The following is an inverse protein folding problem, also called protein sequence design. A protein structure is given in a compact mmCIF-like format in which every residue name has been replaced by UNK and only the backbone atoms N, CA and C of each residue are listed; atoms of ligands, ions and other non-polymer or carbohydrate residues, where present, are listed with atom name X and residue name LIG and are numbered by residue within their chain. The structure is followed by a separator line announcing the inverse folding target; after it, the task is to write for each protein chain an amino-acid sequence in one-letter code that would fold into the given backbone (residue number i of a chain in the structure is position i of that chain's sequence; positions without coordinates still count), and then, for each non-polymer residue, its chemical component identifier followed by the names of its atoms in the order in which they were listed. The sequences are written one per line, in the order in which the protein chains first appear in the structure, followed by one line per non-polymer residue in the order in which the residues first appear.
data_IF_010526664592
#
_entry.id   IF_010526664592
#
_cell.length_a   1.000
_cell.length_b   1.000
_cell.length_c   1.000
_cell.angle_alpha   90.00
_cell.angle_beta   90.00
_cell.angle_gamma   90.00
#
_symmetry.space_group_name_H-M   'P 1'
#
loop_
_entity.id
_entity.type
_entity.pdbx_description
1 polymer ?
#
# COMPACT_ATOMS: atom_id res chain seq x y z
N UNK A 1 -9.56 46.99 10.46
CA UNK A 1 -9.08 45.61 11.07
C UNK A 1 -9.17 44.23 10.94
N UNK A 2 -8.98 43.66 9.50
CA UNK A 2 -9.48 42.40 9.28
C UNK A 2 -8.36 41.35 10.12
N UNK A 3 -9.10 40.35 10.74
CA UNK A 3 -8.54 39.67 11.42
C UNK A 3 -7.59 38.70 10.55
N UNK A 4 -6.66 38.42 10.84
CA UNK A 4 -5.42 37.68 10.36
C UNK A 4 -5.82 35.68 10.50
N UNK A 5 -6.43 35.43 9.32
CA UNK A 5 -6.97 34.01 9.10
C UNK A 5 -5.91 33.34 9.71
N UNK A 6 -6.67 32.65 10.57
CA UNK A 6 -6.03 31.07 11.62
C UNK A 6 -4.98 30.48 9.94
N UNK A 7 -3.85 30.36 10.99
CA UNK A 7 -2.66 29.80 10.21
C UNK A 7 -2.65 28.15 10.28
N UNK A 8 -4.09 27.50 10.62
CA UNK A 8 -3.73 25.81 11.31
C UNK A 8 -3.79 25.23 9.83
N UNK A 9 -3.47 25.32 8.46
CA UNK A 9 -4.03 24.75 7.52
C UNK A 9 -2.91 24.02 6.95
N UNK A 10 -1.07 24.28 7.48
CA UNK A 10 0.30 24.15 6.60
C UNK A 10 1.07 23.48 7.98
N UNK A 11 0.17 23.26 8.80
CA UNK A 11 1.53 22.34 9.75
C UNK A 11 1.76 20.78 9.67
N UNK A 12 2.44 20.43 8.73
CA UNK A 12 3.08 18.97 8.42
C UNK A 12 1.56 18.00 7.87
N UNK A 13 1.87 17.81 6.60
CA UNK A 13 1.08 17.14 5.99
C UNK A 13 0.60 15.36 6.07
N UNK A 14 0.08 15.32 7.55
CA UNK A 14 -0.57 14.00 7.82
C UNK A 14 -1.41 13.16 7.30
N UNK A 15 -1.44 12.00 6.55
CA UNK A 15 -2.10 11.81 6.13
C UNK A 15 -3.02 11.35 7.27
N UNK A 16 -4.56 11.67 6.62
CA UNK A 16 -5.72 11.22 7.91
C UNK A 16 -5.44 9.53 7.67
N UNK A 17 -5.80 9.06 9.22
CA UNK A 17 -5.90 7.28 9.30
C UNK A 17 -6.60 6.63 7.97
N UNK A 18 -7.42 7.20 7.17
CA UNK A 18 -8.25 6.57 6.50
C UNK A 18 -7.59 6.45 5.39
N UNK A 19 -6.82 7.87 4.71
CA UNK A 19 -6.44 7.78 3.71
C UNK A 19 -4.96 6.77 3.89
N UNK A 20 -4.11 7.16 5.07
CA UNK A 20 -2.79 5.95 4.99
C UNK A 20 -3.46 4.52 4.75
N UNK A 21 -4.36 4.17 5.08
CA UNK A 21 -5.39 2.97 5.11
C UNK A 21 -5.75 2.40 3.23
N UNK A 22 -5.80 3.58 3.23
CA UNK A 22 -5.61 3.13 1.39
C UNK A 22 -4.82 3.31 0.40
N UNK A 23 -3.90 3.92 0.93
CA UNK A 23 -2.65 3.83 0.22
C UNK A 23 -1.88 2.71 0.85
N UNK A 24 -2.14 1.75 1.69
CA UNK A 24 -2.00 0.59 2.70
C UNK A 24 -2.58 -0.79 1.04
N UNK A 25 -3.87 -0.51 1.01
CA UNK A 25 -4.32 -1.32 0.03
C UNK A 25 -3.93 -1.08 -1.03
N UNK A 26 -3.77 -0.23 -1.56
CA UNK A 26 -3.15 0.30 -3.29
C UNK A 26 -1.60 -0.73 -3.05
N UNK A 27 -0.94 -0.62 -2.01
CA UNK A 27 0.21 -0.86 -2.00
C UNK A 27 0.36 -2.52 -1.87
N UNK A 28 -0.84 -3.14 -1.32
CA UNK A 28 -0.48 -4.41 -0.70
C UNK A 28 -0.87 -5.02 -2.21
N UNK A 29 -1.98 -4.27 -3.21
CA UNK A 29 -2.60 -4.78 -4.46
C UNK A 29 -1.27 -4.72 -5.56
N UNK A 30 -0.30 -4.10 -5.49
CA UNK A 30 0.81 -3.90 -6.55
C UNK A 30 1.35 -5.05 -5.67
N UNK A 31 1.84 -5.69 -4.77
CA UNK A 31 2.54 -6.37 -4.00
C UNK A 31 2.14 -7.53 -4.42
N UNK A 32 0.53 -7.80 -4.61
CA UNK A 32 0.40 -8.94 -5.21
C UNK A 32 0.23 -9.68 -6.45
N UNK A 33 0.45 -8.34 -7.40
CA UNK A 33 0.80 -8.57 -8.92
C UNK A 33 2.43 -8.47 -8.58
N UNK A 34 2.98 -8.38 -7.95
CA UNK A 34 4.27 -8.62 -8.35
C UNK A 34 4.99 -10.15 -7.58
N UNK A 35 3.81 -10.59 -6.44
CA UNK A 35 4.43 -11.98 -5.86
C UNK A 35 3.54 -12.96 -6.97
N UNK A 36 2.77 -12.91 -7.76
CA UNK A 36 1.72 -13.64 -8.75
C UNK A 36 2.63 -15.12 -8.70
N UNK A 37 3.67 -15.06 -8.87
CA UNK A 37 4.14 -16.72 -9.08
C UNK A 37 3.92 -17.18 -7.84
N UNK A 38 4.46 -16.61 -6.21
CA UNK A 38 4.35 -17.29 -4.84
C UNK A 38 2.92 -17.02 -4.63
N UNK A 39 1.99 -16.57 -5.26
CA UNK A 39 0.40 -15.74 -4.67
C UNK A 39 0.34 -17.19 -5.41
N UNK A 40 -0.02 -17.51 -6.56
CA UNK A 40 -0.26 -18.93 -7.52
C UNK A 40 0.10 -20.51 -6.75
N UNK A 41 1.34 -20.26 -6.59
CA UNK A 41 1.84 -21.61 -5.96
C UNK A 41 0.95 -22.03 -4.69
N UNK A 42 0.86 -20.85 -3.50
CA UNK A 42 0.12 -20.68 -2.33
C UNK A 42 -1.23 -21.16 -2.67
N UNK A 43 -1.95 -20.49 -3.77
CA UNK A 43 -3.32 -20.47 -4.10
C UNK A 43 -3.81 -22.30 -4.94
N UNK A 44 -2.72 -22.40 -4.96
CA UNK A 44 -2.57 -24.38 -5.79
C UNK A 44 -2.56 -25.15 -4.56
N UNK A 45 -1.95 -25.01 -3.58
CA UNK A 45 -1.89 -25.35 -2.46
C UNK A 45 -2.99 -25.44 -1.71
N UNK A 46 -3.26 -24.25 -1.22
CA UNK A 46 -4.97 -23.91 -0.57
C UNK A 46 -6.00 -24.65 -1.10
N UNK A 47 -6.15 -24.69 -2.96
CA UNK A 47 -7.20 -25.80 -3.55
C UNK A 47 -7.05 -26.93 -3.22
N UNK A 48 -6.22 -27.48 -3.37
CA UNK A 48 -6.26 -28.72 -3.10
C UNK A 48 -6.11 -29.26 -1.57
N UNK A 49 -5.60 -28.49 -0.30
CA UNK A 49 -5.48 -28.90 0.47
C UNK A 49 -6.76 -28.35 1.53
N UNK A 50 -7.39 -27.74 0.83
CA UNK A 50 -9.04 -26.97 1.56
C UNK A 50 -8.27 -27.07 3.24
N UNK A 51 -9.37 -27.45 3.70
CA UNK A 51 -9.55 -27.20 5.22
C UNK A 51 -7.75 -27.35 6.09
N UNK A 52 -6.92 -28.05 5.61
CA UNK A 52 -5.67 -28.55 6.20
C UNK A 52 -4.10 -27.44 5.56
N UNK A 53 -5.33 -26.27 4.98
CA UNK A 53 -4.11 -25.30 4.24
C UNK A 53 -3.23 -24.53 5.35
N UNK A 54 -3.78 -24.49 6.58
CA UNK A 54 -2.87 -23.86 7.54
C UNK A 54 -1.58 -25.10 8.43
N UNK A 55 -1.63 -26.34 7.97
CA UNK A 55 -0.98 -27.41 8.24
C UNK A 55 -0.13 -27.67 7.03
N UNK A 56 -0.60 -27.85 5.69
CA UNK A 56 0.17 -28.54 4.72
C UNK A 56 0.85 -27.46 3.98
N UNK A 57 0.58 -25.85 3.80
CA UNK A 57 0.87 -25.51 2.87
C UNK A 57 1.84 -23.82 3.66
N UNK A 58 2.45 -24.29 4.74
CA UNK A 58 3.29 -23.80 5.25
C UNK A 58 4.34 -22.90 4.30
N UNK A 59 5.30 -23.81 3.77
CA UNK A 59 5.93 -23.37 2.69
C UNK A 59 5.39 -22.39 2.30
N UNK A 60 4.95 -22.68 1.52
CA UNK A 60 4.08 -22.24 -0.05
C UNK A 60 3.62 -20.39 0.44
N UNK A 61 2.98 -20.76 1.90
CA UNK A 61 3.33 -19.58 2.87
C UNK A 61 3.86 -18.48 3.23
N UNK A 62 4.84 -19.18 3.77
CA UNK A 62 6.24 -18.50 4.11
C UNK A 62 6.98 -18.10 2.98
N UNK A 63 6.74 -18.35 1.74
CA UNK A 63 7.45 -18.10 0.12
C UNK A 63 7.01 -16.68 0.08
N UNK A 64 5.33 -16.80 -0.20
CA UNK A 64 4.39 -15.95 -0.25
C UNK A 64 4.72 -14.67 0.38
N UNK A 65 4.81 -15.16 1.69
CA UNK A 65 4.77 -14.05 2.67
C UNK A 65 6.10 -12.95 2.54
N UNK A 66 7.44 -13.84 2.70
CA UNK A 66 8.47 -13.85 2.23
C UNK A 66 8.81 -12.51 1.22
N UNK A 67 7.90 -12.69 -0.05
CA UNK A 67 7.85 -11.49 -1.42
C UNK A 67 7.17 -10.39 -1.05
N UNK A 68 5.87 -10.84 -0.31
CA UNK A 68 4.62 -9.33 -0.01
C UNK A 68 5.45 -8.40 0.76
N UNK A 69 6.18 -8.86 1.79
CA UNK A 69 6.89 -8.46 3.18
C UNK A 69 8.19 -7.60 2.41
N UNK A 70 8.53 -8.02 1.55
CA UNK A 70 9.49 -7.00 0.70
C UNK A 70 8.91 -5.84 -0.37
N UNK A 71 8.07 -5.95 -0.22
CA UNK A 71 7.28 -4.30 -0.71
C UNK A 71 6.38 -4.01 0.03
N UNK A 72 5.55 -4.51 1.25
CA UNK A 72 4.74 -4.27 1.91
C UNK A 72 5.30 -3.78 3.22
N UNK A 73 6.71 -3.67 3.48
CA UNK A 73 7.18 -3.26 4.69
C UNK A 73 7.01 -1.14 4.66
N UNK A 74 7.75 -1.42 6.09
CA UNK A 74 7.37 0.15 6.59
C UNK A 74 8.39 1.25 5.24
N UNK A 75 9.38 0.98 4.76
CA UNK A 75 10.50 1.79 3.82
C UNK A 75 9.11 1.76 2.67
N UNK A 76 9.10 0.50 2.19
CA UNK A 76 8.12 0.05 1.04
C UNK A 76 6.70 1.32 0.96
N UNK A 77 6.11 1.50 2.24
CA UNK A 77 5.38 2.19 2.14
C UNK A 77 5.29 3.47 2.61
N UNK A 78 7.02 4.32 3.59
CA UNK A 78 6.97 5.62 2.76
C UNK A 78 7.44 5.95 1.81
N UNK A 79 8.07 5.26 0.82
CA UNK A 79 8.17 6.01 -0.11
C UNK A 79 7.33 5.48 -1.18
N UNK A 80 6.12 5.02 -1.43
CA UNK A 80 5.04 5.01 -1.54
C UNK A 80 4.43 5.74 -1.57
N UNK A 81 4.40 6.34 -0.05
CA UNK A 81 3.35 7.83 -0.07
C UNK A 81 4.14 8.82 -0.06
N UNK A 82 5.42 9.08 -0.44
CA UNK A 82 5.80 10.13 -0.84
C UNK A 82 5.82 10.33 -2.33
N UNK A 83 5.89 9.04 -3.16
CA UNK A 83 5.40 9.33 -4.40
C UNK A 83 4.16 9.81 -4.65
N UNK A 84 3.67 9.34 -3.99
CA UNK A 84 1.99 9.84 -3.96
C UNK A 84 1.80 11.03 -3.62
N UNK A 85 2.66 11.50 -2.83
CA UNK A 85 2.57 13.46 -2.32
C UNK A 85 2.74 13.86 -3.49
N UNK A 86 3.82 13.44 -4.40
CA UNK A 86 4.24 13.87 -5.60
C UNK A 86 3.36 13.96 -6.91
N UNK A 87 2.67 12.29 -7.46
CA UNK A 87 1.51 12.55 -8.29
C UNK A 87 0.55 13.41 -8.30
N UNK A 88 -0.41 13.44 -6.78
CA UNK A 88 -1.21 14.63 -6.16
C UNK A 88 -0.89 15.76 -6.48
N UNK A 89 0.37 16.53 -6.03
CA UNK A 89 0.57 17.56 -6.74
C UNK A 89 0.66 18.00 -7.69
N UNK A 90 1.29 17.24 -8.87
CA UNK A 90 1.24 17.35 -10.34
C UNK A 90 0.23 17.23 -11.01
N UNK A 91 -1.16 16.41 -10.37
CA UNK A 91 -2.25 16.35 -10.79
C UNK A 91 -2.84 17.54 -10.23
N UNK A 92 -3.16 17.74 -9.06
CA UNK A 92 -3.28 19.25 -8.63
C UNK A 92 -2.83 20.53 -9.92
N UNK A 93 -1.53 20.66 -10.16
CA UNK A 93 -1.35 21.86 -10.81
C UNK A 93 -1.75 21.64 -12.29
N UNK A 94 -1.63 20.20 -12.83
CA UNK A 94 -2.27 20.61 -14.13
C UNK A 94 -3.42 20.41 -14.21
N UNK A 95 -4.49 20.26 -13.58
CA UNK A 95 -6.10 20.60 -13.29
C UNK A 95 -6.15 22.48 -13.20
N UNK A 96 -5.34 23.08 -13.07
CA UNK A 96 -5.08 24.43 -12.48
C UNK A 96 -4.71 25.07 -13.84
N UNK A 97 -3.96 24.24 -14.83
CA UNK A 97 -3.55 25.19 -16.11
C UNK A 97 -4.84 25.31 -16.59
N UNK A 98 -5.14 26.59 -17.22
CA UNK A 98 -6.26 26.29 -18.46
C UNK A 98 -5.68 25.71 -19.61
#
# INVERSE_FOLDING_TARGET
MTTLKDGGRNDRLSWSKRAEHRLREELKEIALKRCDDSVAKFAACAREKGMLVVFSCREQNALMNSCLNQHTNEESFDRYKFEREIELHRETQAAKSP
#
